data_IF_432126744899
#
_entry.id   IF_432126744899
#
_cell.length_a   1.000
_cell.length_b   1.000
_cell.length_c   1.000
_cell.angle_alpha   90.00
_cell.angle_beta   90.00
_cell.angle_gamma   90.00
#
_symmetry.space_group_name_H-M   'P 1'
#
loop_
_entity.id
_entity.type
_entity.pdbx_description
1 polymer ?
#
# COMPACT_ATOMS: atom_id res chain seq x y z
N UNK A 1 52.27 -46.27 -10.68
CA UNK A 1 52.38 -45.61 -12.05
C UNK A 1 50.85 -44.98 -12.36
N UNK A 2 50.70 -43.47 -11.83
CA UNK A 2 49.47 -43.14 -12.24
C UNK A 2 49.82 -41.56 -12.82
N UNK A 3 49.94 -41.49 -13.97
CA UNK A 3 50.30 -40.37 -15.39
C UNK A 3 49.21 -39.47 -14.60
N UNK A 4 49.87 -38.23 -14.99
CA UNK A 4 49.34 -36.63 -14.62
C UNK A 4 49.13 -36.59 -16.18
N UNK A 5 47.85 -36.08 -16.44
CA UNK A 5 48.12 -35.45 -17.42
C UNK A 5 48.06 -33.82 -17.45
N UNK A 6 47.90 -32.93 -18.74
CA UNK A 6 48.40 -31.79 -18.52
C UNK A 6 47.19 -31.05 -18.68
N UNK A 7 46.83 -30.01 -18.31
CA UNK A 7 45.49 -29.15 -18.63
C UNK A 7 45.59 -27.88 -19.82
N UNK A 8 44.73 -28.78 -20.69
CA UNK A 8 44.50 -27.23 -22.02
C UNK A 8 44.28 -25.82 -21.33
N UNK A 9 45.36 -24.93 -22.04
CA UNK A 9 44.60 -23.59 -21.70
C UNK A 9 43.93 -23.25 -22.74
N UNK A 10 42.60 -22.36 -22.73
CA UNK A 10 41.64 -21.90 -23.73
C UNK A 10 42.55 -20.28 -24.24
N UNK A 11 43.33 -19.91 -25.29
CA UNK A 11 43.53 -18.76 -25.61
C UNK A 11 42.60 -17.62 -25.66
N UNK A 12 42.73 -16.24 -25.36
CA UNK A 12 42.12 -15.51 -25.70
C UNK A 12 41.78 -15.21 -27.11
N UNK A 13 40.65 -14.77 -27.46
CA UNK A 13 40.55 -13.42 -28.59
C UNK A 13 39.36 -13.62 -28.77
N UNK A 14 38.84 -12.09 -28.75
CA UNK A 14 37.33 -12.00 -28.23
C UNK A 14 36.98 -11.69 -29.95
N UNK A 15 35.74 -12.10 -30.30
CA UNK A 15 34.52 -11.39 -30.93
C UNK A 15 33.18 -12.18 -30.88
N UNK A 16 32.34 -11.01 -31.04
CA UNK A 16 30.63 -11.04 -31.61
C UNK A 16 29.88 -11.80 -30.56
N UNK A 17 29.48 -10.15 -30.26
CA UNK A 17 27.98 -9.53 -29.98
C UNK A 17 26.79 -10.83 -30.15
N UNK A 18 25.82 -11.22 -29.19
CA UNK A 18 24.62 -10.30 -29.47
C UNK A 18 23.82 -10.98 -28.13
N UNK A 19 23.08 -9.71 -27.78
CA UNK A 19 21.66 -10.00 -26.98
C UNK A 19 21.58 -11.26 -25.53
N UNK A 20 22.24 -10.63 -24.61
CA UNK A 20 21.55 -11.43 -22.97
C UNK A 20 20.89 -10.19 -22.40
N UNK A 21 21.10 -8.78 -22.26
CA UNK A 21 21.24 -8.01 -21.05
C UNK A 21 19.36 -7.33 -21.41
N UNK A 22 18.44 -7.73 -21.98
CA UNK A 22 17.06 -7.29 -21.80
C UNK A 22 16.49 -7.93 -21.24
N UNK A 23 16.69 -9.18 -21.35
CA UNK A 23 15.64 -10.28 -20.15
C UNK A 23 16.01 -10.62 -18.84
N UNK A 24 17.04 -9.98 -18.49
CA UNK A 24 17.02 -9.42 -17.10
C UNK A 24 16.31 -8.30 -16.16
N UNK A 25 15.92 -7.38 -17.63
CA UNK A 25 15.63 -5.81 -16.68
C UNK A 25 14.14 -6.30 -16.72
N UNK A 26 13.59 -7.52 -17.80
CA UNK A 26 12.23 -7.14 -18.24
C UNK A 26 11.97 -8.17 -16.94
N UNK A 27 12.70 -9.33 -16.46
CA UNK A 27 12.18 -10.36 -15.20
C UNK A 27 12.46 -9.42 -14.19
N UNK A 28 13.06 -8.15 -13.68
CA UNK A 28 13.31 -7.15 -12.36
C UNK A 28 12.28 -7.02 -12.36
N UNK A 29 11.40 -5.88 -13.90
CA UNK A 29 10.75 -4.95 -13.84
C UNK A 29 9.05 -5.65 -13.61
N UNK A 30 9.13 -7.13 -14.54
CA UNK A 30 8.00 -8.06 -13.95
C UNK A 30 7.73 -8.14 -12.24
N UNK A 31 8.86 -8.71 -11.95
CA UNK A 31 9.25 -8.86 -10.19
C UNK A 31 8.86 -7.69 -9.54
N UNK A 32 9.18 -6.49 -9.64
CA UNK A 32 9.06 -5.18 -9.26
C UNK A 32 7.82 -5.04 -9.46
N UNK A 33 7.02 -5.03 -10.38
CA UNK A 33 5.38 -4.92 -10.36
C UNK A 33 4.89 -5.85 -9.72
N UNK A 34 5.01 -7.33 -9.94
CA UNK A 34 4.16 -8.10 -9.22
C UNK A 34 4.18 -8.19 -7.52
N UNK A 35 5.01 -7.84 -7.03
CA UNK A 35 5.65 -7.31 -5.77
C UNK A 35 4.92 -6.45 -5.04
N UNK A 36 4.75 -5.30 -6.04
CA UNK A 36 3.97 -3.71 -6.26
C UNK A 36 2.52 -3.95 -5.49
N UNK A 37 1.96 -5.14 -6.67
CA UNK A 37 0.39 -5.06 -7.25
C UNK A 37 -0.53 -6.08 -5.48
N UNK A 38 0.27 -6.49 -5.00
CA UNK A 38 0.39 -7.01 -3.71
C UNK A 38 0.12 -6.36 -2.68
N UNK A 39 0.85 -4.96 -2.32
CA UNK A 39 0.51 -4.20 -1.40
C UNK A 39 -0.21 -2.83 -2.01
N UNK A 40 -0.77 -2.62 -2.66
CA UNK A 40 -1.70 -1.82 -3.34
C UNK A 40 -2.77 -2.58 -3.12
N UNK A 41 -3.24 -4.14 -3.37
CA UNK A 41 -4.35 -4.65 -3.08
C UNK A 41 -4.47 -4.82 -0.98
N UNK A 42 -3.51 -4.84 -0.60
CA UNK A 42 -3.17 -4.78 0.44
C UNK A 42 -4.25 -3.03 1.55
N UNK A 43 -3.42 -2.35 0.61
CA UNK A 43 -3.84 -0.74 0.80
C UNK A 43 -5.27 -0.61 0.18
N UNK A 44 -5.96 -1.07 -0.34
CA UNK A 44 -7.28 -1.23 -0.59
C UNK A 44 -7.65 -1.71 0.31
N UNK A 45 -7.71 -3.54 1.22
CA UNK A 45 -8.59 -3.37 1.38
C UNK A 45 -8.44 -3.38 2.94
N UNK A 46 -6.97 -2.51 3.31
CA UNK A 46 -7.11 -1.55 4.90
C UNK A 46 -8.57 -0.25 4.32
N UNK A 47 -8.00 0.10 3.53
CA UNK A 47 -9.59 1.02 3.55
C UNK A 47 -10.74 1.20 3.64
N UNK A 48 -10.72 0.16 2.94
CA UNK A 48 -12.31 -0.74 3.12
C UNK A 48 -12.68 -1.08 4.70
N UNK A 49 -11.33 -2.08 5.37
CA UNK A 49 -11.93 -2.33 6.15
C UNK A 49 -12.15 -1.00 7.49
N UNK A 50 -11.38 -0.12 6.89
CA UNK A 50 -11.50 1.30 7.76
C UNK A 50 -12.71 2.15 7.49
N UNK A 51 -13.36 1.95 6.50
CA UNK A 51 -14.86 2.45 6.09
C UNK A 51 -15.72 1.40 6.81
N UNK A 52 -15.73 0.01 6.91
CA UNK A 52 -16.36 -0.77 7.59
C UNK A 52 -16.78 -0.12 8.80
N UNK A 53 -15.09 0.01 10.03
CA UNK A 53 -15.28 0.14 11.11
C UNK A 53 -15.76 1.54 11.63
N UNK A 54 -15.71 2.63 10.62
CA UNK A 54 -16.45 3.83 10.75
C UNK A 54 -18.07 3.69 10.56
N UNK A 55 -18.44 2.99 9.73
CA UNK A 55 -20.05 2.95 9.88
C UNK A 55 -20.40 2.13 10.36
N UNK A 56 -19.65 0.99 11.18
CA UNK A 56 -20.07 0.21 12.43
C UNK A 56 -19.80 1.40 13.91
N UNK A 57 -19.17 2.16 13.99
CA UNK A 57 -19.41 3.01 14.92
C UNK A 57 -20.39 3.95 14.60
N UNK A 58 -20.59 4.34 13.52
CA UNK A 58 -21.94 5.33 12.75
C UNK A 58 -23.27 4.72 13.58
N UNK A 59 -23.62 3.21 13.11
CA UNK A 59 -24.70 2.52 14.06
C UNK A 59 -24.73 2.51 15.16
N UNK A 60 -23.44 2.23 15.93
CA UNK A 60 -23.04 2.02 17.27
C UNK A 60 -23.52 2.92 18.18
N UNK A 61 -23.39 4.49 18.08
CA UNK A 61 -23.50 5.78 18.02
C UNK A 61 -24.85 6.07 17.74
N UNK A 62 -25.56 6.07 17.19
CA UNK A 62 -27.28 6.37 16.60
C UNK A 62 -27.63 5.14 17.66
N UNK A 63 -27.42 4.04 18.02
CA UNK A 63 -27.87 2.55 19.12
C UNK A 63 -27.95 3.51 20.48
N UNK A 64 -26.55 4.10 20.79
CA UNK A 64 -26.70 4.81 22.06
C UNK A 64 -27.11 6.23 22.22
N UNK A 65 -27.38 7.03 21.47
CA UNK A 65 -28.23 8.22 21.22
C UNK A 65 -29.42 7.80 21.24
N UNK A 66 -30.16 6.60 20.90
CA UNK A 66 -31.58 6.00 21.18
C UNK A 66 -31.80 5.77 22.59
N UNK A 67 -30.66 4.82 23.17
CA UNK A 67 -30.79 4.79 24.62
C UNK A 67 -30.72 5.95 25.82
N UNK A 68 -29.72 6.79 25.32
CA UNK A 68 -30.08 8.28 26.13
C UNK A 68 -31.07 8.98 25.73
N UNK A 69 -32.01 9.16 25.20
CA UNK A 69 -33.46 9.41 24.78
C UNK A 69 -34.56 9.11 25.90
N UNK A 70 -34.16 7.47 25.98
CA UNK A 70 -35.10 6.73 26.43
C UNK A 70 -35.04 6.96 28.18
N UNK A 71 -33.83 7.00 28.12
CA UNK A 71 -33.53 7.42 29.63
C UNK A 71 -33.97 8.67 30.09
N UNK A 72 -33.60 9.78 29.32
CA UNK A 72 -34.05 11.42 29.39
C UNK A 72 -35.30 11.14 29.40
N UNK A 73 -36.10 10.43 28.92
CA UNK A 73 -37.84 10.11 28.79
C UNK A 73 -38.40 9.31 30.27
N UNK A 74 -37.14 8.61 31.10
CA UNK A 74 -37.37 8.51 32.21
C UNK A 74 -38.05 6.56 31.94
N UNK A 75 -37.40 6.10 31.10
CA UNK A 75 -37.34 5.01 30.45
C UNK A 75 -36.16 4.35 31.71
N UNK A 76 -36.76 3.27 32.00
CA UNK A 76 -35.74 2.08 32.60
C UNK A 76 -34.84 1.88 32.00
N UNK A 77 -33.61 1.51 31.66
CA UNK A 77 -32.86 0.80 30.74
C UNK A 77 -32.01 -0.24 31.78
N UNK A 78 -31.64 -1.92 30.69
CA UNK A 78 -30.69 -2.47 31.60
C UNK A 78 -29.32 -2.21 31.90
N UNK A 79 -29.01 -2.31 32.87
CA UNK A 79 -27.66 -2.15 33.02
C UNK A 79 -26.27 -2.59 32.49
N UNK A 80 -26.43 -3.26 31.22
CA UNK A 80 -25.72 -3.69 30.03
C UNK A 80 -26.34 -2.13 29.43
N UNK A 81 -27.22 -1.57 29.58
CA UNK A 81 -28.16 -0.38 27.78
C UNK A 81 -27.22 0.76 29.02
N UNK A 82 -27.12 0.94 29.71
CA UNK A 82 -26.45 1.51 30.99
C UNK A 82 -25.50 1.77 30.52
N UNK A 83 -24.09 1.23 30.97
CA UNK A 83 -23.18 0.81 31.22
C UNK A 83 -22.66 0.93 29.35
N UNK A 84 -23.27 0.68 28.25
CA UNK A 84 -23.01 0.97 27.03
C UNK A 84 -23.13 2.56 26.74
N UNK A 85 -24.15 3.26 27.53
CA UNK A 85 -24.03 4.38 27.20
C UNK A 85 -23.11 5.22 28.14
N UNK A 86 -22.61 5.09 29.19
CA UNK A 86 -21.65 5.43 29.89
C UNK A 86 -19.97 5.34 29.05
N UNK A 87 -19.71 5.01 27.83
CA UNK A 87 -19.08 4.85 26.58
C UNK A 87 -19.21 5.66 25.23
N UNK A 88 -20.52 6.50 25.09
CA UNK A 88 -20.96 6.95 24.69
C UNK A 88 -19.65 8.01 23.62
N UNK A 89 -18.91 8.55 25.04
CA UNK A 89 -17.85 9.25 24.37
C UNK A 89 -16.66 9.15 24.06
N UNK A 90 -16.79 7.49 24.52
CA UNK A 90 -15.35 6.95 23.99
C UNK A 90 -15.98 6.20 22.77
N UNK A 91 -16.81 6.17 22.31
CA UNK A 91 -17.78 5.70 20.79
C UNK A 91 -17.31 7.12 19.82
N UNK A 92 -17.65 7.93 20.44
CA UNK A 92 -17.51 9.67 19.74
C UNK A 92 -16.27 9.68 19.26
N UNK A 93 -15.43 9.86 20.24
CA UNK A 93 -13.62 9.73 19.90
C UNK A 93 -12.83 9.11 19.09
N UNK A 94 -13.53 7.62 19.31
CA UNK A 94 -12.79 6.50 18.18
C UNK A 94 -13.45 6.98 16.56
N UNK A 95 -14.69 7.75 16.76
CA UNK A 95 -15.48 7.35 15.44
C UNK A 95 -14.73 8.50 14.58
N UNK A 96 -14.45 9.95 15.14
CA UNK A 96 -13.60 10.89 15.19
C UNK A 96 -12.29 10.66 14.69
N UNK A 97 -11.22 9.77 15.42
CA UNK A 97 -10.17 9.41 15.04
C UNK A 97 -10.06 8.31 13.38
N UNK A 98 -11.51 7.79 13.65
CA UNK A 98 -11.13 6.15 12.57
C UNK A 98 -11.74 7.22 11.38
N UNK A 99 -12.19 8.33 11.39
CA UNK A 99 -12.52 9.03 9.99
C UNK A 99 -11.39 10.12 9.83
N UNK A 100 -10.55 10.31 10.84
CA UNK A 100 -9.47 11.27 10.42
C UNK A 100 -8.58 10.28 9.95
N UNK A 101 -8.02 9.37 10.50
CA UNK A 101 -7.42 8.30 9.92
C UNK A 101 -7.74 7.84 8.49
N UNK A 102 -8.76 7.76 8.07
CA UNK A 102 -8.93 7.33 6.81
C UNK A 102 -8.99 8.37 5.96
N UNK A 103 -9.50 9.27 6.55
CA UNK A 103 -8.69 10.90 5.46
C UNK A 103 -7.31 11.47 5.13
N UNK A 104 -6.75 10.54 5.91
CA UNK A 104 -4.67 10.76 6.02
C UNK A 104 -4.60 9.63 5.20
N UNK A 105 -4.86 8.44 5.65
CA UNK A 105 -4.16 7.14 4.73
C UNK A 105 -5.34 7.48 3.08
N UNK A 106 -6.21 7.83 2.71
CA UNK A 106 -6.93 7.95 1.47
C UNK A 106 -6.14 8.93 0.72
N UNK A 107 -5.30 10.37 1.10
CA UNK A 107 -4.75 11.39 0.91
C UNK A 107 -4.03 10.74 0.53
N UNK A 108 -3.12 9.96 1.27
CA UNK A 108 -1.80 9.52 1.18
C UNK A 108 -1.49 8.32 -0.62
N UNK A 109 -2.52 7.54 -0.10
CA UNK A 109 -3.06 7.00 -1.20
C UNK A 109 -3.55 7.24 -2.65
N UNK A 110 -4.03 8.38 -2.64
CA UNK A 110 -4.25 8.86 -3.63
C UNK A 110 -3.13 9.95 -4.40
N UNK A 111 -1.98 10.48 -3.70
CA UNK A 111 -0.95 11.12 -3.87
C UNK A 111 -0.26 10.33 -4.53
N UNK A 112 -0.31 8.64 -3.75
CA UNK A 112 0.78 7.95 -4.60
C UNK A 112 0.68 7.82 -6.08
N UNK A 113 -0.99 7.40 -6.62
CA UNK A 113 -1.42 7.00 -7.96
C UNK A 113 -1.17 8.12 -8.86
N UNK A 114 -1.00 9.36 -8.92
CA UNK A 114 -0.55 10.24 -10.30
C UNK A 114 1.10 9.90 -10.17
N UNK A 115 1.56 10.23 -8.27
CA UNK A 115 2.86 10.13 -9.10
C UNK A 115 3.26 8.93 -10.02
N UNK A 116 2.95 7.63 -9.72
CA UNK A 116 3.01 6.17 -10.29
C UNK A 116 2.49 6.43 -11.71
N UNK A 117 1.54 6.71 -12.10
CA UNK A 117 1.00 6.99 -13.25
C UNK A 117 1.93 7.88 -14.31
N UNK A 118 1.85 9.42 -13.36
CA UNK A 118 2.69 10.15 -14.21
C UNK A 118 4.38 10.26 -14.86
N UNK A 119 5.07 8.83 -13.85
CA UNK A 119 5.86 8.16 -13.44
C UNK A 119 6.05 7.94 -14.75
N UNK A 120 5.24 6.66 -15.10
CA UNK A 120 4.81 5.48 -15.85
C UNK A 120 4.17 6.29 -17.74
N UNK A 121 3.44 6.96 -17.88
CA UNK A 121 3.36 8.45 -18.55
C UNK A 121 4.95 9.50 -19.11
N UNK A 122 5.60 9.97 -18.27
CA UNK A 122 7.01 9.97 -18.48
C UNK A 122 8.07 9.37 -19.16
N UNK A 123 7.84 8.13 -18.48
CA UNK A 123 9.03 6.54 -19.35
C UNK A 123 8.08 6.28 -20.46
N UNK A 124 6.81 6.12 -20.75
CA UNK A 124 6.47 5.86 -22.29
C UNK A 124 6.83 7.11 -23.41
N UNK A 125 6.50 8.04 -22.59
CA UNK A 125 6.91 9.59 -23.03
C UNK A 125 8.38 10.16 -23.91
N UNK A 126 9.15 8.67 -23.66
CA UNK A 126 10.66 9.00 -23.93
C UNK A 126 11.42 9.90 -22.64
N UNK A 127 11.00 10.00 -21.34
CA UNK A 127 11.69 10.64 -20.79
C UNK A 127 13.17 9.94 -20.24
N UNK A 128 13.24 8.65 -20.85
CA UNK A 128 14.67 7.81 -20.75
C UNK A 128 16.23 8.24 -21.04
N UNK A 129 15.67 9.49 -21.95
CA UNK A 129 17.09 10.58 -22.22
C UNK A 129 17.53 11.43 -21.32
N UNK A 130 16.90 12.31 -20.02
CA UNK A 130 17.07 13.22 -19.45
C UNK A 130 17.54 12.52 -17.97
N UNK A 131 16.68 11.10 -17.97
CA UNK A 131 16.96 10.62 -16.17
C UNK A 131 18.31 9.98 -16.90
N UNK A 132 18.62 9.37 -17.89
CA UNK A 132 20.12 8.63 -18.05
C UNK A 132 21.18 9.76 -18.14
N UNK A 133 20.88 11.25 -18.46
CA UNK A 133 21.84 12.05 -18.25
C UNK A 133 22.37 12.66 -16.48
N UNK A 134 20.87 12.59 -15.98
CA UNK A 134 21.05 12.83 -14.38
C UNK A 134 21.44 12.06 -13.94
N UNK A 135 21.19 10.63 -13.68
CA UNK A 135 21.77 9.55 -13.18
C UNK A 135 23.06 9.73 -13.54
N UNK A 136 23.60 10.09 -14.89
CA UNK A 136 25.69 10.01 -14.80
C UNK A 136 26.30 11.24 -13.93
N UNK A 137 25.24 11.85 -13.59
CA UNK A 137 26.13 12.97 -12.34
C UNK A 137 25.91 12.77 -10.86
N UNK A 138 25.10 11.65 -10.49
CA UNK A 138 25.22 11.71 -9.34
C UNK A 138 25.97 9.53 -8.53
N UNK A 139 26.93 9.51 -9.64
CA UNK A 139 27.98 8.50 -9.81
C UNK A 139 29.14 8.66 -10.87
#
# INVERSE_FOLDING_TARGET
>A
MVQLSPSPTPSVTPQSECSESQENLVILNLETSTVYYGYDTYIVDGLICLKHKIRNLEKKKLKLEDYRKRLNWGEELNNDQMEAVKKYEEVLHNLAFAKELHKSLNALTQNVSPLQLDFHSFLERGGCKVMSSMLLILF
#
